data_IF_087608070757
#
_entry.id   IF_087608070757
#
_cell.length_a   1.000
_cell.length_b   1.000
_cell.length_c   1.000
_cell.angle_alpha   90.00
_cell.angle_beta   90.00
_cell.angle_gamma   90.00
#
_symmetry.space_group_name_H-M   'P 1'
#
loop_
_entity.id
_entity.type
_entity.pdbx_description
1 polymer ?
#
# COMPACT_ATOMS: atom_id res chain seq x y z
N UNK A 1 -19.65 2.71 23.27
CA UNK A 1 -19.38 1.32 23.13
C UNK A 1 -18.63 0.99 21.90
N UNK A 2 -17.79 0.52 22.32
CA UNK A 2 -16.74 0.11 21.20
C UNK A 2 -17.08 -0.99 20.18
N UNK A 3 -17.37 -0.87 18.81
CA UNK A 3 -17.74 -1.98 18.30
C UNK A 3 -17.27 -1.78 16.62
N UNK A 4 -17.58 -2.81 15.78
CA UNK A 4 -17.30 -2.82 14.28
C UNK A 4 -17.80 -1.80 13.36
N UNK A 5 -17.17 -0.61 12.80
CA UNK A 5 -17.70 0.00 11.84
C UNK A 5 -17.93 -0.31 10.77
N UNK A 6 -16.87 -0.99 9.64
CA UNK A 6 -16.78 -1.53 8.62
C UNK A 6 -16.27 -2.76 8.95
N UNK A 7 -16.80 -3.76 7.63
CA UNK A 7 -15.55 -5.24 7.51
C UNK A 7 -15.50 -4.79 5.56
N UNK A 8 -14.46 -5.37 5.31
CA UNK A 8 -13.57 -5.00 4.07
C UNK A 8 -12.50 -6.07 4.05
N UNK A 9 -12.93 -6.78 2.46
CA UNK A 9 -12.01 -8.24 1.88
C UNK A 9 -11.61 -7.10 0.80
N UNK A 10 -10.17 -7.87 0.49
CA UNK A 10 -9.40 -7.68 -1.31
C UNK A 10 -9.29 -8.58 -1.52
N UNK A 11 -9.99 -9.68 -2.43
CA UNK A 11 -9.74 -10.47 -2.87
C UNK A 11 -8.56 -10.83 -3.85
N UNK A 12 -8.21 -9.75 -4.95
CA UNK A 12 -7.00 -9.92 -5.25
C UNK A 12 -6.29 -8.64 -5.05
N UNK A 13 -4.66 -9.17 -4.89
CA UNK A 13 -4.00 -8.37 -4.37
C UNK A 13 -3.97 -6.81 -4.63
N UNK A 14 -3.87 -5.72 -4.33
CA UNK A 14 -3.85 -4.90 -5.21
C UNK A 14 -4.66 -3.93 -5.79
N UNK A 15 -6.06 -4.52 -6.02
CA UNK A 15 -7.73 -4.38 -6.59
C UNK A 15 -8.50 -3.92 -5.64
N UNK A 16 -9.67 -3.08 -5.58
CA UNK A 16 -10.36 -2.63 -4.94
C UNK A 16 -10.85 -3.36 -3.80
N UNK A 17 -11.30 -3.12 -2.82
CA UNK A 17 -12.29 -3.74 -1.75
C UNK A 17 -13.25 -4.11 -1.84
N UNK A 18 -14.16 -5.03 -1.27
CA UNK A 18 -15.29 -5.00 -1.13
C UNK A 18 -15.65 -5.19 0.46
N UNK A 19 -16.86 -4.16 0.31
CA UNK A 19 -17.46 -3.88 1.55
C UNK A 19 -18.09 -4.76 2.07
N UNK A 20 -17.90 -5.47 3.33
CA UNK A 20 -19.00 -6.49 3.50
C UNK A 20 -20.37 -6.01 5.00
N UNK A 21 -21.38 -6.68 5.27
CA UNK A 21 -21.99 -6.58 6.62
C UNK A 21 -21.30 -7.93 7.63
N UNK A 22 -21.02 -8.87 7.25
CA UNK A 22 -20.50 -10.23 7.79
C UNK A 22 -19.12 -10.80 6.90
N UNK A 23 -18.34 -11.53 7.85
CA UNK A 23 -17.34 -12.36 7.09
C UNK A 23 -17.06 -13.42 8.09
N UNK A 24 -16.85 -14.60 7.99
CA UNK A 24 -16.44 -15.47 8.11
C UNK A 24 -14.65 -15.11 8.53
N UNK A 25 -14.28 -15.37 9.78
CA UNK A 25 -12.68 -15.57 10.03
C UNK A 25 -12.35 -16.90 9.64
N UNK A 26 -11.28 -16.83 9.41
CA UNK A 26 -10.36 -17.97 9.83
C UNK A 26 -8.99 -17.55 9.77
N UNK A 27 -7.98 -19.00 10.07
CA UNK A 27 -6.40 -18.15 10.43
C UNK A 27 -5.67 -17.46 9.38
N UNK A 28 -5.87 -18.07 7.94
CA UNK A 28 -5.72 -17.21 6.79
C UNK A 28 -6.16 -15.46 6.62
N UNK A 29 -6.86 -15.39 7.22
CA UNK A 29 -7.80 -13.97 7.03
C UNK A 29 -9.06 -14.24 6.94
N UNK A 30 -9.52 -12.90 6.91
CA UNK A 30 -11.82 -12.82 6.46
C UNK A 30 -11.45 -13.72 5.29
N UNK A 31 -12.60 -14.46 5.00
CA UNK A 31 -12.90 -15.36 3.82
C UNK A 31 -12.50 -14.75 2.87
N UNK A 32 -12.06 -15.45 1.52
CA UNK A 32 -11.55 -14.97 0.57
C UNK A 32 -10.67 -13.40 0.15
N UNK A 33 -10.34 -13.06 1.25
CA UNK A 33 -8.99 -12.10 1.37
C UNK A 33 -7.99 -12.32 1.02
N UNK A 34 -7.11 -11.45 0.26
CA UNK A 34 -6.08 -11.67 -0.82
C UNK A 34 -5.47 -12.97 -1.08
N UNK A 35 -6.62 -13.68 -1.46
CA UNK A 35 -6.69 -15.35 -1.72
C UNK A 35 -6.15 -15.29 -3.24
N UNK A 36 -6.25 -14.34 -3.94
CA UNK A 36 -5.56 -13.85 -5.44
C UNK A 36 -4.76 -13.15 -5.58
N UNK A 37 -3.27 -12.68 -6.50
CA UNK A 37 -2.53 -11.91 -6.91
C UNK A 37 -2.40 -11.85 -8.40
N UNK A 38 -2.51 -10.81 -8.97
CA UNK A 38 -1.51 -10.99 -10.50
C UNK A 38 0.46 -10.54 -10.29
N UNK A 39 0.73 -11.66 -11.02
CA UNK A 39 1.58 -11.44 -11.48
C UNK A 39 2.65 -11.45 -12.36
N UNK A 40 3.81 -11.68 -12.42
CA UNK A 40 4.64 -11.86 -14.13
C UNK A 40 4.59 -13.45 -14.39
N UNK A 41 4.64 -13.84 -15.71
CA UNK A 41 5.04 -15.34 -15.91
C UNK A 41 5.99 -15.70 -15.27
N UNK A 42 7.04 -15.67 -14.47
CA UNK A 42 7.82 -16.08 -13.18
C UNK A 42 7.08 -16.10 -12.24
N UNK A 43 6.01 -15.99 -11.64
CA UNK A 43 5.60 -15.68 -10.46
C UNK A 43 5.99 -14.09 -9.65
N UNK A 44 6.85 -13.55 -10.19
CA UNK A 44 7.18 -12.31 -9.58
C UNK A 44 6.09 -11.32 -9.50
N UNK A 45 5.51 -10.75 -8.11
CA UNK A 45 4.48 -10.19 -7.47
C UNK A 45 4.24 -9.02 -8.29
N UNK A 46 3.08 -8.55 -8.91
CA UNK A 46 2.72 -7.57 -9.00
C UNK A 46 1.78 -6.66 -8.16
N UNK A 47 1.93 -5.23 -7.53
CA UNK A 47 1.57 -4.27 -6.57
C UNK A 47 0.91 -3.19 -7.50
N UNK A 48 0.48 -2.55 -6.80
CA UNK A 48 -0.45 -0.88 -7.06
C UNK A 48 1.05 0.13 -6.84
N UNK A 49 1.86 -0.15 -6.48
CA UNK A 49 3.37 0.71 -6.29
C UNK A 49 3.71 0.86 -7.77
N UNK A 50 4.04 0.16 -8.55
CA UNK A 50 4.08 -0.23 -9.73
C UNK A 50 3.17 0.36 -10.77
N UNK A 51 2.09 -0.61 -10.58
CA UNK A 51 0.64 -0.33 -11.24
C UNK A 51 -0.46 0.19 -10.71
N UNK A 52 -0.50 1.18 -10.45
CA UNK A 52 -1.95 1.86 -9.79
C UNK A 52 -3.56 1.89 -10.43
N UNK A 53 -3.19 1.47 -11.53
CA UNK A 53 -3.85 0.96 -12.24
C UNK A 53 -5.42 -0.25 -11.98
N UNK A 54 -3.99 -0.89 -11.75
CA UNK A 54 -5.03 -2.08 -10.65
C UNK A 54 -5.87 -2.18 -9.61
N UNK A 55 -6.20 -0.68 -9.03
CA UNK A 55 -6.69 0.04 -8.28
C UNK A 55 -8.28 0.21 -8.82
N UNK A 56 -8.34 0.11 -10.33
CA UNK A 56 -9.30 0.64 -10.76
C UNK A 56 -10.41 -1.13 -10.94
N UNK A 57 -9.64 -1.54 -10.91
CA UNK A 57 -10.59 -3.34 -11.18
C UNK A 57 -11.24 -3.24 -10.18
N UNK A 58 -12.63 -3.71 -10.67
CA UNK A 58 -13.72 -3.87 -9.46
C UNK A 58 -13.74 -5.69 -9.59
N UNK A 59 -13.76 -6.09 -8.14
CA UNK A 59 -14.04 -7.45 -8.35
C UNK A 59 -15.41 -8.23 -7.22
N UNK A 60 -15.72 -8.98 -8.07
CA UNK A 60 -16.81 -9.75 -7.15
C UNK A 60 -16.50 -11.41 -7.25
N UNK A 61 -17.03 -11.70 -5.74
CA UNK A 61 -16.39 -13.02 -5.27
C UNK A 61 -17.88 -13.63 -4.56
N UNK A 62 -17.41 -14.91 -5.29
CA UNK A 62 -18.82 -15.80 -4.66
C UNK A 62 -18.15 -17.68 -3.89
N UNK A 63 -19.12 -18.33 -3.90
CA UNK A 63 -18.63 -19.67 -3.60
C UNK A 63 -17.89 -20.18 -4.72
N UNK A 64 -18.12 -19.88 -6.08
CA UNK A 64 -18.16 -21.06 -7.35
C UNK A 64 -17.18 -20.06 -7.97
N UNK A 65 -16.49 -18.72 -7.67
CA UNK A 65 -15.46 -17.98 -8.39
C UNK A 65 -15.00 -16.97 -7.98
N UNK A 66 -14.12 -16.03 -9.20
CA UNK A 66 -14.02 -14.55 -8.57
C UNK A 66 -14.47 -14.13 -10.77
N UNK A 67 -14.98 -12.76 -10.17
CA UNK A 67 -15.60 -12.18 -11.60
C UNK A 67 -14.53 -10.76 -11.32
N UNK A 68 -13.87 -10.06 -12.32
CA UNK A 68 -13.15 -9.34 -13.01
C UNK A 68 -13.21 -8.27 -13.83
N UNK A 69 -13.84 -6.70 -13.47
CA UNK A 69 -14.19 -5.82 -14.04
C UNK A 69 -13.37 -5.18 -14.22
N UNK A 70 -13.85 -4.27 -15.58
CA UNK A 70 -12.71 -2.53 -15.83
C UNK A 70 -13.87 -1.58 -15.32
N UNK A 71 -13.46 -1.11 -15.10
CA UNK A 71 -14.35 0.45 -14.47
C UNK A 71 -14.80 1.02 -15.17
N UNK A 72 -16.24 1.48 -15.18
CA UNK A 72 -16.87 2.11 -16.36
C UNK A 72 -16.65 3.13 -16.74
N UNK A 73 -15.32 4.07 -16.49
CA UNK A 73 -14.98 5.06 -17.45
C UNK A 73 -14.54 4.51 -18.77
N UNK A 74 -13.66 2.76 -18.84
CA UNK A 74 -13.25 2.57 -19.67
C UNK A 74 -13.77 2.18 -20.77
N UNK A 75 -15.34 1.62 -19.99
CA UNK A 75 -16.33 1.38 -20.82
C UNK A 75 -16.56 2.18 -22.39
N UNK A 76 -16.01 2.18 -23.58
CA UNK A 76 -15.65 2.58 -24.09
C UNK A 76 -17.02 2.69 -25.28
N UNK A 77 -17.92 3.57 -25.80
CA UNK A 77 -18.93 3.68 -26.12
C UNK A 77 -18.62 2.95 -27.60
N UNK A 78 -19.25 2.03 -28.11
CA UNK A 78 -18.83 1.21 -29.65
C UNK A 78 -18.96 2.12 -30.66
N UNK A 79 -18.05 3.11 -30.58
CA UNK A 79 -17.73 3.66 -31.85
C UNK A 79 -17.30 2.48 -33.33
N UNK A 80 -18.37 2.29 -34.42
CA UNK A 80 -18.06 1.39 -34.98
C UNK A 80 -17.40 0.21 -35.76
N UNK A 81 -17.40 -0.96 -35.69
CA UNK A 81 -16.72 -1.76 -36.22
C UNK A 81 -15.58 -2.36 -35.90
N UNK A 82 -15.24 -2.17 -34.26
CA UNK A 82 -13.77 -2.47 -33.79
C UNK A 82 -14.00 -3.43 -32.40
N UNK A 83 -13.87 -4.81 -32.31
CA UNK A 83 -14.10 -5.94 -31.29
C UNK A 83 -14.18 -5.66 -29.94
N UNK A 84 -15.71 -5.99 -29.33
CA UNK A 84 -15.60 -5.24 -28.65
C UNK A 84 -14.37 -5.99 -27.13
N UNK A 85 -13.88 -5.69 -26.79
CA UNK A 85 -13.10 -5.54 -25.70
C UNK A 85 -13.85 -6.55 -24.46
N UNK A 86 -13.76 -7.41 -23.86
CA UNK A 86 -14.50 -7.60 -22.93
C UNK A 86 -14.67 -6.51 -21.30
N UNK A 87 -15.27 -6.00 -20.90
CA UNK A 87 -15.70 -5.07 -19.81
C UNK A 87 -15.57 -6.33 -18.70
N UNK A 88 -15.46 -7.41 -18.62
CA UNK A 88 -15.46 -8.20 -17.34
C UNK A 88 -14.93 -9.65 -18.00
N UNK A 89 -14.09 -10.38 -17.20
CA UNK A 89 -14.15 -12.37 -16.58
C UNK A 89 -14.59 -12.40 -15.59
N UNK A 90 -15.25 -13.68 -16.03
CA UNK A 90 -15.45 -14.59 -14.77
C UNK A 90 -14.37 -15.80 -14.88
N UNK A 91 -13.89 -16.60 -13.69
CA UNK A 91 -13.41 -17.74 -13.05
C UNK A 91 -13.92 -18.35 -12.04
N UNK A 92 -13.84 -19.82 -12.30
CA UNK A 92 -14.54 -20.66 -11.68
C UNK A 92 -13.10 -21.51 -10.78
N UNK A 93 -13.32 -21.36 -9.56
CA UNK A 93 -12.00 -22.35 -8.84
C UNK A 93 -11.61 -23.71 -9.60
N UNK A 94 -12.69 -24.09 -10.58
CA UNK A 94 -12.32 -25.22 -10.73
C UNK A 94 -11.87 -25.36 -11.97
N UNK A 95 -11.66 -24.32 -12.64
CA UNK A 95 -10.66 -23.72 -13.59
C UNK A 95 -9.54 -23.60 -13.78
N UNK A 96 -9.00 -22.93 -12.45
CA UNK A 96 -7.09 -23.31 -12.38
C UNK A 96 -6.93 -24.62 -12.21
N UNK A 97 -5.29 -24.02 -12.69
CA UNK A 97 -4.39 -25.38 -12.69
C UNK A 97 -4.54 -26.21 -12.06
N UNK A 98 -4.90 -27.58 -12.19
CA UNK A 98 -4.59 -28.61 -11.17
C UNK A 98 -3.01 -28.51 -10.19
N UNK A 99 -1.84 -28.08 -11.33
CA UNK A 99 -0.85 -27.70 -10.92
C UNK A 99 -0.42 -26.85 -10.00
N UNK A 100 0.09 -26.64 -8.99
CA UNK A 100 0.81 -25.43 -8.51
C UNK A 100 1.91 -25.11 -9.19
N UNK A 101 2.22 -23.81 -8.71
CA UNK A 101 4.04 -23.44 -9.40
C UNK A 101 4.12 -21.83 -8.58
N UNK A 102 5.50 -21.90 -8.77
CA UNK A 102 6.35 -20.95 -7.56
C UNK A 102 5.77 -19.42 -8.34
N UNK A 103 5.88 -19.07 -6.73
CA UNK A 103 4.97 -17.58 -6.44
C UNK A 103 5.81 -16.71 -5.42
N UNK A 104 6.27 -15.55 -5.67
CA UNK A 104 6.81 -14.88 -4.88
C UNK A 104 5.98 -13.76 -3.93
N UNK A 105 6.05 -13.54 -2.90
CA UNK A 105 5.55 -11.67 -2.49
C UNK A 105 6.99 -11.65 -1.14
N UNK A 106 7.55 -10.19 -1.58
CA UNK A 106 8.39 -9.83 -1.04
C UNK A 106 9.98 -11.47 -0.92
N UNK A 107 10.46 -11.42 0.49
CA UNK A 107 11.26 -12.54 0.61
C UNK A 107 10.28 -14.19 1.43
N UNK A 108 9.27 -14.14 0.89
CA UNK A 108 8.40 -15.66 0.79
C UNK A 108 8.08 -15.92 -0.48
N UNK A 109 8.34 -17.20 -0.72
CA UNK A 109 8.28 -18.78 -1.57
C UNK A 109 7.69 -19.11 -1.61
N UNK A 110 6.61 -19.78 -2.20
CA UNK A 110 5.57 -20.58 -2.12
C UNK A 110 4.89 -20.84 -3.18
N UNK A 111 3.77 -21.89 -3.16
CA UNK A 111 3.44 -21.87 -4.38
C UNK A 111 1.63 -21.55 -4.99
N UNK A 112 1.43 -21.66 -6.21
CA UNK A 112 -0.04 -20.85 -6.31
C UNK A 112 -0.56 -21.70 -7.97
N UNK A 113 -1.72 -21.04 -7.76
CA UNK A 113 -2.34 -21.76 -8.75
C UNK A 113 -2.47 -21.07 -9.82
N UNK A 114 -2.72 -21.27 -11.58
CA UNK A 114 -2.48 -20.44 -12.67
C UNK A 114 -4.12 -20.05 -12.98
N UNK A 115 -4.72 -18.89 -13.12
CA UNK A 115 -6.29 -19.09 -13.92
C UNK A 115 -5.82 -19.35 -15.46
N UNK A 116 -7.04 -19.83 -15.63
CA UNK A 116 -7.08 -20.28 -17.71
C UNK A 116 -6.59 -18.68 -18.23
N UNK A 117 -5.81 -19.24 -19.65
CA UNK A 117 -5.26 -17.97 -20.34
C UNK A 117 -6.20 -17.13 -20.71
N UNK A 118 -7.65 -17.29 -20.76
CA UNK A 118 -8.23 -16.45 -21.09
C UNK A 118 -8.23 -15.46 -20.12
N UNK A 119 -8.58 -15.29 -18.67
CA UNK A 119 -8.37 -14.67 -17.78
C UNK A 119 -6.67 -14.31 -17.72
N UNK A 120 -6.06 -14.51 -18.04
CA UNK A 120 -4.64 -13.59 -18.09
C UNK A 120 -4.70 -12.73 -19.34
N UNK A 121 -5.03 -13.35 -20.36
CA UNK A 121 -4.79 -12.08 -21.44
C UNK A 121 -5.75 -11.13 -21.24
N UNK A 122 -7.01 -11.36 -20.70
CA UNK A 122 -7.75 -10.54 -20.42
C UNK A 122 -6.98 -9.26 -19.29
N UNK A 123 -6.27 -9.85 -18.36
CA UNK A 123 -5.41 -8.79 -17.52
C UNK A 123 -4.14 -8.17 -18.32
N UNK A 124 -3.55 -9.01 -18.93
CA UNK A 124 -2.07 -8.94 -20.00
C UNK A 124 -3.01 -7.45 -20.94
N UNK A 125 -4.20 -7.53 -21.66
CA UNK A 125 -4.38 -6.92 -22.06
C UNK A 125 -4.80 -5.44 -21.36
N UNK A 126 -5.58 -5.10 -20.12
CA UNK A 126 -5.66 -4.25 -19.35
C UNK A 126 -4.59 -3.56 -18.77
N UNK A 127 -3.37 -4.32 -18.76
CA UNK A 127 -1.94 -3.80 -18.11
C UNK A 127 -1.21 -3.54 -19.04
N UNK A 128 -0.83 -3.70 -20.25
CA UNK A 128 -0.46 -3.86 -21.36
C UNK A 128 1.10 -4.44 -21.55
N UNK A 129 1.11 -5.56 -20.99
CA UNK A 129 2.40 -6.16 -20.85
C UNK A 129 1.97 -7.96 -20.27
N UNK A 130 2.49 -9.26 -20.23
CA UNK A 130 2.06 -10.74 -19.86
C UNK A 130 2.26 -10.27 -18.43
N UNK A 131 0.95 -10.93 -18.07
CA UNK A 131 0.65 -11.05 -16.56
C UNK A 131 0.15 -12.25 -16.58
N UNK A 132 0.01 -13.21 -15.66
CA UNK A 132 -0.80 -14.36 -14.58
C UNK A 132 -1.72 -14.04 -13.25
N UNK A 133 -2.85 -14.54 -13.73
CA UNK A 133 -3.17 -14.18 -12.14
C UNK A 133 -3.63 -15.81 -11.58
N UNK A 134 -2.82 -15.55 -10.19
CA UNK A 134 -2.70 -16.37 -9.13
C UNK A 134 -3.86 -16.62 -7.97
N UNK A 135 -3.80 -17.89 -7.81
CA UNK A 135 -4.88 -17.90 -6.97
C UNK A 135 -4.31 -19.15 -5.53
N UNK A 136 -4.60 -19.10 -4.72
CA UNK A 136 -3.75 -19.65 -3.82
C UNK A 136 -4.21 -21.12 -3.09
N UNK A 137 -5.65 -21.02 -3.93
CA UNK A 137 -6.18 -22.94 -3.22
C UNK A 137 -6.73 -22.54 -2.00
N UNK A 138 -7.08 -23.65 -1.60
CA UNK A 138 -7.45 -24.20 -0.64
C UNK A 138 -6.91 -24.02 0.88
N UNK A 139 -5.67 -24.38 0.58
CA UNK A 139 -4.62 -24.48 1.43
C UNK A 139 -3.29 -23.71 0.58
N UNK A 140 -2.90 -22.78 1.97
CA UNK A 140 -1.74 -22.37 1.76
C UNK A 140 -0.19 -22.70 1.92
N UNK A 141 0.69 -22.63 1.55
CA UNK A 141 2.02 -23.07 2.48
C UNK A 141 2.86 -21.88 2.33
N UNK A 142 2.19 -20.83 2.59
CA UNK A 142 3.02 -19.54 2.92
C UNK A 142 2.22 -19.19 4.27
N UNK A 143 3.40 -18.84 5.00
CA UNK A 143 3.41 -18.33 6.45
C UNK A 143 3.93 -17.18 7.23
N UNK A 144 2.88 -16.81 8.25
CA UNK A 144 3.40 -15.18 8.77
C UNK A 144 4.72 -16.04 9.39
N UNK A 145 5.78 -14.89 9.03
CA UNK A 145 7.31 -15.09 9.48
C UNK A 145 7.49 -15.26 11.05
N UNK A 146 6.74 -14.46 12.04
CA UNK A 146 6.99 -14.97 13.34
C UNK A 146 5.73 -15.62 13.64
N UNK A 147 4.69 -16.12 13.27
CA UNK A 147 3.62 -17.01 13.71
C UNK A 147 3.78 -18.22 12.49
N UNK A 148 4.68 -19.53 12.66
CA UNK A 148 4.64 -20.57 11.44
C UNK A 148 3.86 -21.32 11.31
N UNK A 149 2.98 -21.36 12.38
CA UNK A 149 1.67 -22.33 12.69
C UNK A 149 0.40 -21.00 11.53
N UNK A 150 0.47 -19.86 11.43
CA UNK A 150 -0.52 -19.00 10.66
C UNK A 150 -0.45 -18.86 9.08
N UNK A 151 -1.68 -19.78 8.58
CA UNK A 151 -1.54 -19.55 7.21
C UNK A 151 -1.54 -18.10 6.47
N UNK A 152 -1.05 -17.69 5.45
CA UNK A 152 -1.30 -16.35 5.11
C UNK A 152 -1.49 -16.55 3.41
N UNK A 153 -2.30 -15.81 2.79
CA UNK A 153 -2.47 -15.45 1.30
C UNK A 153 -1.95 -14.81 0.52
N UNK A 154 -1.98 -13.70 0.04
CA UNK A 154 -1.10 -12.43 -0.70
C UNK A 154 -0.74 -11.58 0.04
N UNK A 155 -1.46 -11.74 0.83
CA UNK A 155 -1.36 -10.22 2.15
C UNK A 155 -0.02 -10.10 2.46
N UNK A 156 0.40 -8.76 2.76
CA UNK A 156 1.90 -8.30 3.25
C UNK A 156 2.91 -8.76 3.99
N UNK A 157 2.06 -9.34 5.66
CA UNK A 157 2.72 -10.18 5.94
C UNK A 157 1.99 -10.61 7.40
N UNK A 158 0.50 -10.04 7.53
CA UNK A 158 -0.38 -10.35 8.67
C UNK A 158 -1.40 -10.88 7.99
N UNK A 159 -3.02 -11.43 8.55
CA UNK A 159 -4.13 -11.84 7.83
C UNK A 159 -4.73 -10.62 7.87
N UNK A 160 -4.79 -10.10 9.28
CA UNK A 160 -5.98 -9.51 9.53
C UNK A 160 -5.08 -7.81 9.89
N UNK A 161 -6.05 -6.35 9.12
CA UNK A 161 -5.49 -5.16 9.86
C UNK A 161 -6.76 -4.65 10.38
N UNK A 162 -6.53 -3.85 11.46
CA UNK A 162 -7.05 -2.98 12.20
C UNK A 162 -6.87 -1.92 11.67
N UNK A 163 -8.28 -0.66 11.98
CA UNK A 163 -7.94 0.55 12.22
C UNK A 163 -9.70 1.36 12.81
N UNK A 164 -8.96 2.28 13.42
CA UNK A 164 -9.59 3.20 14.38
C UNK A 164 -10.47 4.41 13.71
N UNK A 165 -11.59 4.36 13.21
CA UNK A 165 -12.50 5.28 12.84
C UNK A 165 -11.47 6.85 13.30
N UNK A 166 -11.19 7.33 14.94
CA UNK A 166 -10.89 8.07 15.59
C UNK A 166 -9.58 8.23 15.30
N UNK A 167 -9.16 7.64 14.93
CA UNK A 167 -7.53 7.47 14.17
C UNK A 167 -7.00 8.13 12.82
N UNK A 168 -8.00 7.90 12.19
CA UNK A 168 -8.38 8.21 10.70
C UNK A 168 -8.96 9.65 11.06
N UNK A 169 -9.97 9.93 11.52
CA UNK A 169 -10.59 11.66 11.74
C UNK A 169 -9.21 12.42 11.89
N UNK A 170 -8.82 12.18 13.06
CA UNK A 170 -7.58 12.69 14.10
C UNK A 170 -6.67 12.92 12.45
N UNK A 171 -6.32 11.86 11.76
CA UNK A 171 -5.25 12.22 10.10
C UNK A 171 -5.90 13.15 9.41
N UNK A 172 -7.01 13.25 9.07
CA UNK A 172 -8.07 13.56 8.04
C UNK A 172 -8.22 15.23 8.29
N UNK A 173 -8.17 15.73 9.76
CA UNK A 173 -8.12 17.03 10.04
C UNK A 173 -6.92 17.73 10.01
N UNK A 174 -5.66 16.92 10.01
CA UNK A 174 -4.46 17.39 9.86
C UNK A 174 -3.98 17.51 8.66
N UNK A 175 -4.19 16.79 7.58
CA UNK A 175 -3.87 16.31 6.38
C UNK A 175 -4.37 17.20 5.57
N UNK A 176 -4.32 18.45 4.49
CA UNK A 176 -4.22 18.99 4.37
C UNK A 176 -5.00 18.41 2.55
N UNK A 177 -4.65 17.36 2.46
CA UNK A 177 -5.49 16.38 1.09
C UNK A 177 -6.42 15.63 1.89
N UNK A 178 -7.57 15.31 1.01
CA UNK A 178 -9.03 14.66 1.50
C UNK A 178 -8.57 13.45 1.19
N UNK A 179 -8.76 12.54 2.51
CA UNK A 179 -8.30 11.25 2.32
C UNK A 179 -9.56 10.11 2.59
N UNK A 180 -9.54 9.09 1.96
CA UNK A 180 -10.26 7.52 2.13
C UNK A 180 -9.77 6.67 2.99
N UNK A 181 -10.88 6.51 3.64
CA UNK A 181 -10.25 5.12 4.91
C UNK A 181 -9.75 3.53 3.90
N UNK A 182 -10.30 3.60 2.33
CA UNK A 182 -9.93 2.72 1.63
C UNK A 182 -8.25 2.49 0.95
N UNK A 183 -7.61 3.93 0.97
CA UNK A 183 -6.32 3.95 0.78
C UNK A 183 -5.60 3.44 1.58
N UNK A 184 -6.26 3.26 3.39
CA UNK A 184 -5.07 2.36 4.19
C UNK A 184 -5.94 0.63 4.16
N UNK A 185 -6.68 -0.01 3.20
CA UNK A 185 -6.55 -1.00 3.03
C UNK A 185 -6.87 -1.91 4.37
N UNK A 186 -7.43 -1.56 5.40
CA UNK A 186 -7.74 -2.42 6.53
C UNK A 186 -8.76 -3.39 6.55
N UNK A 187 -9.17 -4.22 7.03
CA UNK A 187 -10.18 -5.19 7.02
C UNK A 187 -11.08 -4.91 7.66
N UNK A 188 -10.67 -4.30 8.94
CA UNK A 188 -12.04 -4.59 10.30
C UNK A 188 -11.37 -2.76 10.48
N UNK A 189 -12.67 -1.68 10.26
CA UNK A 189 -12.40 -0.23 11.10
C UNK A 189 -13.19 -0.85 12.22
N UNK A 190 -13.69 0.32 13.51
CA UNK A 190 -14.12 0.09 14.43
C UNK A 190 -14.20 1.78 14.86
N UNK A 191 -15.37 1.92 15.60
CA UNK A 191 -15.99 3.29 16.15
C UNK A 191 -15.76 2.94 17.76
N UNK A 192 -16.50 4.08 18.43
CA UNK A 192 -16.54 4.22 19.58
C UNK A 192 -15.63 4.15 20.63
N UNK A 193 -13.91 4.20 20.11
CA UNK A 193 -12.55 4.65 21.00
C UNK A 193 -12.18 6.20 20.74
N UNK A 194 -11.45 6.29 21.56
CA UNK A 194 -10.38 7.61 21.42
C UNK A 194 -9.73 7.14 20.19
N UNK A 195 -9.56 8.56 20.15
CA UNK A 195 -7.86 7.93 18.85
C UNK A 195 -6.69 7.58 19.44
N UNK A 196 -6.04 6.98 18.05
CA UNK A 196 -5.15 5.73 18.77
C UNK A 196 -5.61 4.64 20.07
N UNK A 197 -6.28 4.54 20.43
CA UNK A 197 -6.62 3.64 21.24
C UNK A 197 -6.52 2.14 20.88
N UNK A 198 -5.84 1.77 19.80
CA UNK A 198 -5.83 0.75 19.55
C UNK A 198 -4.45 0.16 19.46
N UNK A 199 -3.67 1.17 19.70
CA UNK A 199 -2.31 1.22 19.73
C UNK A 199 -1.74 0.31 21.05
N UNK A 200 -2.64 0.55 22.43
CA UNK A 200 -2.59 -0.26 23.63
C UNK A 200 -3.28 -1.69 23.62
N UNK A 201 -4.01 -2.33 22.66
CA UNK A 201 -4.49 -3.04 22.87
C UNK A 201 -3.56 -4.07 22.14
N UNK A 202 -4.14 -5.48 23.36
CA UNK A 202 -3.12 -6.64 22.86
C UNK A 202 -3.95 -7.70 22.70
N UNK A 203 -5.11 -8.25 23.14
CA UNK A 203 -5.92 -9.14 22.75
C UNK A 203 -7.49 -7.96 22.71
N UNK A 204 -8.18 -9.03 21.77
CA UNK A 204 -9.63 -8.29 22.13
C UNK A 204 -10.49 -9.41 21.06
N UNK A 205 -12.02 -9.30 21.87
CA UNK A 205 -12.75 -10.17 21.52
C UNK A 205 -13.57 -8.85 20.42
N UNK A 206 -14.06 -9.69 19.45
CA UNK A 206 -15.24 -9.51 18.68
C UNK A 206 -16.17 -10.17 18.21
N UNK A 207 -17.53 -10.13 18.46
CA UNK A 207 -18.22 -11.61 18.58
C UNK A 207 -17.89 -12.58 19.40
N UNK A 208 -17.78 -13.71 18.76
CA UNK A 208 -17.46 -14.99 19.53
C UNK A 208 -15.18 -15.56 19.50
N UNK A 209 -15.19 -14.69 18.52
CA UNK A 209 -13.53 -14.32 17.47
C UNK A 209 -12.83 -13.73 18.59
N UNK A 210 -11.51 -14.35 18.51
CA UNK A 210 -10.24 -13.56 19.58
C UNK A 210 -9.29 -13.63 18.88
N UNK A 211 -8.78 -11.88 18.87
CA UNK A 211 -7.83 -11.79 17.82
C UNK A 211 -6.25 -11.18 18.75
N UNK A 212 -5.17 -11.36 18.71
CA UNK A 212 -3.76 -11.21 18.88
C UNK A 212 -3.48 -9.81 17.90
N UNK A 213 -3.51 -8.69 18.94
CA UNK A 213 -3.10 -7.52 18.18
C UNK A 213 -1.57 -7.42 18.26
N UNK A 214 -1.06 -7.79 16.90
CA UNK A 214 0.97 -7.88 16.96
C UNK A 214 1.60 -6.92 16.92
N UNK A 215 1.49 -6.33 15.59
CA UNK A 215 2.02 -5.04 16.19
C UNK A 215 1.67 -4.08 14.96
N UNK A 216 2.02 -2.45 14.93
CA UNK A 216 1.79 -1.48 14.45
C UNK A 216 1.79 -1.90 12.49
N UNK A 217 0.78 -1.41 12.06
CA UNK A 217 0.82 -1.37 10.71
C UNK A 217 1.91 -0.12 10.37
N UNK A 218 3.26 -0.76 9.36
CA UNK A 218 3.54 0.03 8.48
C UNK A 218 3.16 0.46 7.57
N UNK A 219 3.22 2.24 7.23
CA UNK A 219 2.42 2.86 6.16
C UNK A 219 3.37 2.74 4.56
N UNK A 220 2.83 2.70 3.26
CA UNK A 220 3.83 2.60 2.27
C UNK A 220 3.05 3.78 1.17
N UNK A 221 3.88 4.33 0.20
CA UNK A 221 2.91 4.98 -0.85
C UNK A 221 1.56 4.39 -1.74
N UNK A 222 0.90 3.25 -1.43
CA UNK A 222 0.33 3.23 -1.77
C UNK A 222 -1.14 4.03 -0.88
N UNK A 223 -0.86 4.27 0.28
CA UNK A 223 -2.12 5.19 0.82
C UNK A 223 -1.81 6.62 0.51
N UNK A 224 -0.72 6.77 -0.17
CA UNK A 224 -0.45 8.13 -1.31
C UNK A 224 -1.29 8.02 -2.46
N UNK A 225 -2.22 7.22 -3.13
CA UNK A 225 -2.78 7.11 -4.32
C UNK A 225 -3.88 7.63 -4.26
N UNK A 226 -4.76 8.63 -4.66
CA UNK A 226 -5.61 9.18 -4.76
C UNK A 226 -6.61 7.65 -5.91
N UNK A 227 -7.49 7.20 -5.13
CA UNK A 227 -7.86 5.92 -5.66
C UNK A 227 -8.94 6.33 -6.98
N UNK A 228 -9.56 8.00 -6.95
CA UNK A 228 -10.19 7.95 -8.34
C UNK A 228 -9.60 8.78 -9.23
N UNK A 229 -8.23 9.53 -9.30
CA UNK A 229 -7.69 9.51 -10.31
C UNK A 229 -6.30 8.71 -10.32
N UNK A 230 -5.96 7.65 -9.88
CA UNK A 230 -4.82 7.00 -9.68
C UNK A 230 -3.57 7.61 -9.70
N UNK A 231 -3.74 9.12 -9.15
CA UNK A 231 -2.40 9.76 -9.50
C UNK A 231 -1.53 10.13 -7.67
N UNK A 232 -0.11 10.29 -7.35
CA UNK A 232 0.06 10.70 -6.13
C UNK A 232 -0.68 11.81 -5.38
N UNK A 233 -1.28 11.97 -4.19
CA UNK A 233 -1.81 12.99 -3.28
C UNK A 233 -0.72 13.76 -3.19
N UNK A 234 -0.74 15.43 -3.52
CA UNK A 234 0.50 16.13 -3.06
C UNK A 234 1.25 16.36 -2.02
N UNK A 235 2.14 16.80 -2.45
CA UNK A 235 3.46 16.81 -1.03
C UNK A 235 3.44 15.31 -0.08
N UNK A 236 3.44 14.19 -1.10
CA UNK A 236 3.73 12.97 -0.18
C UNK A 236 2.87 12.50 1.16
N UNK A 237 1.20 12.92 0.88
CA UNK A 237 0.30 12.89 1.96
C UNK A 237 -0.10 11.58 1.49
N UNK A 238 -0.65 10.93 2.13
CA UNK A 238 -1.47 11.36 4.22
C UNK A 238 0.31 10.85 4.72
N UNK A 239 1.39 10.47 4.18
CA UNK A 239 2.57 10.29 5.32
C UNK A 239 3.78 11.02 5.36
N UNK A 240 3.38 12.24 5.07
CA UNK A 240 3.96 13.49 5.12
C UNK A 240 3.39 14.15 6.77
N UNK A 241 1.66 14.17 6.49
CA UNK A 241 1.02 14.40 7.81
C UNK A 241 1.47 13.52 9.04
N UNK A 242 1.49 11.90 8.87
CA UNK A 242 1.53 10.82 9.49
C UNK A 242 2.95 11.06 10.57
N UNK A 243 4.05 10.86 9.43
CA UNK A 243 5.28 11.03 9.82
C UNK A 243 5.68 12.22 10.85
N UNK A 244 4.64 13.16 11.08
CA UNK A 244 4.47 14.00 12.48
C UNK A 244 4.39 13.80 14.01
N UNK A 245 3.70 12.62 13.96
CA UNK A 245 3.35 12.08 15.37
C UNK A 245 3.28 10.52 15.05
N UNK A 246 3.86 9.81 14.08
CA UNK A 246 4.21 8.07 14.23
C UNK A 246 5.00 7.29 13.70
N UNK A 247 6.19 8.80 13.29
CA UNK A 247 6.95 8.01 13.07
C UNK A 247 8.51 7.12 14.07
N UNK A 248 8.69 6.43 14.42
CA UNK A 248 9.26 5.86 15.17
C UNK A 248 11.34 6.28 15.01
N UNK A 249 11.91 6.06 15.91
CA UNK A 249 12.90 6.24 16.03
C UNK A 249 14.02 5.96 14.55
N UNK A 250 13.85 4.68 13.60
CA UNK A 250 14.48 3.90 12.78
C UNK A 250 13.58 4.79 11.35
N UNK A 251 12.44 5.91 11.37
CA UNK A 251 11.96 6.05 10.60
C UNK A 251 10.97 5.79 9.83
N UNK A 252 10.30 4.35 10.18
CA UNK A 252 9.14 3.86 9.81
C UNK A 252 7.77 4.73 10.90
N UNK A 253 6.69 5.16 9.32
CA UNK A 253 5.45 4.92 9.82
C UNK A 253 4.39 3.91 9.68
N UNK A 254 3.92 4.93 11.26
CA UNK A 254 2.74 3.24 11.57
C UNK A 254 1.18 4.01 11.51
N UNK A 255 0.33 3.20 11.36
CA UNK A 255 -0.85 3.57 11.43
C UNK A 255 -2.12 2.20 11.39
N UNK A 256 -2.49 2.28 12.31
CA UNK A 256 -3.63 1.24 12.32
C UNK A 256 -2.47 -0.27 12.38
N UNK A 257 -3.26 -1.20 13.26
CA UNK A 257 -2.50 -2.39 13.38
C UNK A 257 -2.99 -3.92 12.64
N UNK A 258 -1.71 -4.70 12.77
CA UNK A 258 -1.79 -6.27 11.91
C UNK A 258 -2.13 -7.08 13.18
N UNK A 259 -3.02 -8.37 13.21
CA UNK A 259 -3.75 -9.14 14.09
C UNK A 259 -3.24 -10.57 13.30
N UNK A 260 -3.87 -11.59 14.26
CA UNK A 260 -4.11 -12.76 13.93
C UNK A 260 -5.35 -13.50 14.89
N UNK A 261 -5.72 -14.28 14.43
CA UNK A 261 -7.30 -15.03 14.75
C UNK A 261 -6.76 -16.18 15.91
N UNK A 262 -7.17 -16.05 16.87
CA UNK A 262 -7.15 -17.29 17.77
C UNK A 262 -7.95 -18.54 17.31
N UNK A 263 -9.41 -18.62 17.21
CA UNK A 263 -10.11 -19.18 16.65
C UNK A 263 -10.98 -19.00 15.13
N UNK A 264 -11.61 -19.32 14.69
CA UNK A 264 -12.48 -19.81 13.55
C UNK A 264 -13.59 -18.96 14.27
N UNK A 265 -14.81 -18.02 13.18
CA UNK A 265 -15.98 -17.64 13.74
C UNK A 265 -16.58 -16.73 12.67
N UNK A 266 -17.65 -16.24 12.88
CA UNK A 266 -18.16 -15.24 12.03
C UNK A 266 -18.45 -13.75 12.86
N UNK A 267 -18.24 -12.15 12.17
CA UNK A 267 -18.04 -11.06 12.35
C UNK A 267 -19.03 -10.42 11.79
N UNK A 268 -19.22 -9.28 12.35
CA UNK A 268 -20.62 -8.84 11.54
C UNK A 268 -20.35 -6.97 11.43
N UNK A 269 -20.70 -6.16 11.13
CA UNK A 269 -20.64 -4.73 11.82
C UNK A 269 -21.85 -4.59 12.44
N UNK A 270 -21.43 -3.76 13.58
CA UNK A 270 -22.04 -3.65 15.01
C UNK A 270 -21.63 -4.86 15.94
N UNK A 271 -20.93 -5.38 15.91
CA UNK A 271 -20.55 -6.27 16.11
C UNK A 271 -19.75 -5.72 17.84
N UNK A 272 -19.95 -5.96 18.88
CA UNK A 272 -18.94 -5.49 20.06
C UNK A 272 -17.97 -5.64 20.28
N UNK A 273 -16.74 -4.93 20.45
CA UNK A 273 -15.36 -5.40 20.78
C UNK A 273 -14.53 -5.27 22.10
N UNK A 274 -14.73 -5.94 22.66
CA UNK A 274 -14.14 -6.60 24.34
C UNK A 274 -12.41 -6.57 23.86
N UNK A 275 -12.09 -5.60 25.09
CA UNK A 275 -10.58 -5.72 24.94
C UNK A 275 -10.30 -6.43 26.23
N UNK A 276 -9.53 -7.74 25.57
CA UNK A 276 -9.31 -8.65 26.65
C UNK A 276 -7.91 -8.32 27.67
N UNK A 277 -7.35 -7.86 27.16
CA UNK A 277 -5.45 -7.53 27.37
C UNK A 277 -4.96 -6.20 26.85
N UNK A 278 -4.24 -5.37 27.58
CA UNK A 278 -3.76 -4.30 27.14
C UNK A 278 -2.04 -4.73 27.18
N UNK A 279 -1.59 -4.18 26.38
CA UNK A 279 0.17 -3.72 26.21
C UNK A 279 0.75 -2.30 26.00
N UNK A 280 1.79 -2.19 26.73
CA UNK A 280 2.42 -0.87 26.40
C UNK A 280 2.30 -0.14 24.53
N UNK A 281 1.88 0.63 24.28
CA UNK A 281 1.60 1.63 23.30
C UNK A 281 3.19 1.84 22.36
N UNK A 282 3.36 1.31 21.07
CA UNK A 282 4.61 2.12 20.79
C UNK A 282 4.98 3.29 21.05
N UNK A 283 6.06 3.74 21.36
CA UNK A 283 6.69 5.06 21.09
C UNK A 283 6.97 5.60 20.05
N UNK A 284 6.47 6.63 19.73
CA UNK A 284 7.00 7.58 18.36
C UNK A 284 7.51 9.20 18.59
N UNK A 285 8.42 9.24 17.77
CA UNK A 285 9.04 10.64 17.99
C UNK A 285 7.63 11.64 17.34
N UNK A 286 7.77 12.76 18.18
CA UNK A 286 6.89 14.21 17.67
C UNK A 286 8.30 14.99 17.23
N UNK A 287 7.87 15.35 15.80
CA UNK A 287 8.75 16.39 15.39
C UNK A 287 7.20 17.32 14.90
N UNK A 288 7.48 18.40 15.30
CA UNK A 288 6.95 19.67 14.89
C UNK A 288 6.69 19.56 13.26
N UNK A 289 5.59 19.49 12.64
CA UNK A 289 5.29 19.94 11.24
C UNK A 289 6.79 21.20 10.85
N UNK A 290 7.30 20.72 9.97
CA UNK A 290 8.18 21.98 9.42
C UNK A 290 6.87 22.72 8.73
N UNK A 291 7.40 24.32 9.11
CA UNK A 291 6.84 25.10 8.84
C UNK A 291 6.77 25.35 7.16
N UNK A 292 5.89 25.35 6.58
CA UNK A 292 5.56 26.02 5.34
C UNK A 292 5.92 27.21 4.90
N UNK A 293 7.57 27.78 4.59
CA UNK A 293 7.63 28.91 4.15
C UNK A 293 7.10 29.18 3.24
N UNK A 294 7.31 30.40 3.14
CA UNK A 294 6.46 31.36 2.23
C UNK A 294 6.77 30.84 0.38
N UNK A 295 5.47 30.77 -0.18
CA UNK A 295 5.51 30.65 -1.70
C UNK A 295 6.56 31.51 -2.54
N UNK A 296 7.46 31.42 -2.53
CA UNK A 296 7.93 32.39 -3.92
C UNK A 296 9.64 32.32 -4.02
N UNK A 297 10.36 31.53 -2.98
CA UNK A 297 11.91 31.18 -3.40
C UNK A 297 12.06 29.95 -4.82
N UNK A 298 12.48 30.31 -5.53
CA UNK A 298 13.04 29.82 -6.51
C UNK A 298 14.21 29.28 -6.75
N UNK A 299 15.06 28.23 -6.98
CA UNK A 299 15.85 27.89 -7.12
C UNK A 299 16.67 27.28 -8.35
N UNK A 300 17.92 27.02 -8.60
CA UNK A 300 18.68 26.33 -9.72
C UNK A 300 18.80 24.95 -9.21
N UNK A 301 18.46 23.68 -9.74
CA UNK A 301 18.86 22.71 -9.46
C UNK A 301 19.54 21.85 -10.95
N UNK A 302 20.94 21.41 -10.80
CA UNK A 302 22.14 21.07 -11.75
C UNK A 302 22.01 19.17 -11.67
N UNK A 303 21.34 18.71 -12.38
CA UNK A 303 20.87 17.36 -12.11
C UNK A 303 21.88 16.84 -13.70
N UNK A 304 23.41 16.02 -13.31
CA UNK A 304 24.17 15.52 -14.63
C UNK A 304 24.62 16.89 -15.93
N UNK A 305 24.97 17.77 -15.59
CA UNK A 305 24.90 18.82 -16.14
C UNK A 305 23.70 19.34 -17.11
N UNK A 306 22.19 18.98 -16.66
CA UNK A 306 20.98 19.79 -17.11
C UNK A 306 20.78 20.44 -16.06
N UNK A 307 20.10 21.53 -16.36
CA UNK A 307 19.60 22.56 -15.41
C UNK A 307 18.04 23.31 -15.38
N UNK A 308 17.52 22.77 -14.26
CA UNK A 308 16.06 22.79 -14.06
C UNK A 308 15.90 24.27 -13.28
N UNK A 309 14.61 24.62 -13.10
CA UNK A 309 13.60 26.12 -12.02
C UNK A 309 13.53 24.85 -11.47
N UNK A 310 14.05 25.10 -10.23
CA UNK A 310 12.90 24.96 -8.63
C UNK A 310 13.02 25.43 -7.67
N UNK A 311 12.25 24.66 -6.41
CA UNK A 311 11.75 25.81 -5.69
C UNK A 311 12.71 25.11 -4.56
N UNK A 312 12.87 26.20 -3.31
CA UNK A 312 12.94 25.21 -1.82
C UNK A 312 11.61 24.57 -1.14
N UNK A 313 10.55 24.55 -2.05
CA UNK A 313 9.28 23.49 -1.38
C UNK A 313 9.04 21.98 -0.85
N UNK A 314 9.37 22.05 -2.38
CA UNK A 314 9.51 20.50 -3.12
C UNK A 314 10.25 19.72 -2.53
N UNK A 315 10.05 18.06 -2.55
CA UNK A 315 11.54 17.44 -2.21
C UNK A 315 11.88 17.45 -3.86
N UNK A 316 13.13 17.32 -4.17
CA UNK A 316 13.96 17.00 -5.79
C UNK A 316 13.11 16.17 -6.54
N UNK A 317 13.26 15.13 -5.56
CA UNK A 317 12.40 13.48 -6.86
C UNK A 317 11.42 14.44 -7.44
N UNK A 318 10.03 15.15 -6.66
CA UNK A 318 9.00 15.74 -7.68
C UNK A 318 9.58 16.89 -7.90
N UNK A 319 10.50 17.56 -8.35
CA UNK A 319 10.57 19.02 -9.09
C UNK A 319 11.29 18.41 -9.88
N UNK A 320 12.17 16.89 -10.17
CA UNK A 320 12.96 16.36 -11.48
C UNK A 320 11.74 15.43 -11.91
N UNK A 321 10.97 15.06 -11.56
CA UNK A 321 9.65 14.47 -12.71
C UNK A 321 8.98 15.74 -13.23
N UNK A 322 8.37 17.03 -12.52
CA UNK A 322 7.99 17.63 -13.22
C UNK A 322 8.52 18.44 -14.59
N UNK A 323 10.23 18.01 -14.31
CA UNK A 323 10.82 18.12 -15.78
C UNK A 323 11.14 17.03 -16.05
N UNK A 324 10.06 15.98 -16.39
CA UNK A 324 10.68 14.43 -17.07
C UNK A 324 12.09 13.81 -16.57
N UNK A 325 12.62 14.41 -15.73
CA UNK A 325 13.79 13.36 -15.59
C UNK A 325 13.51 12.73 -14.40
N UNK A 326 13.68 11.37 -15.08
CA UNK A 326 13.37 10.23 -13.96
C UNK A 326 14.37 9.79 -13.00
N UNK A 327 14.60 9.38 -11.94
CA UNK A 327 15.18 8.67 -11.15
C UNK A 327 14.54 7.90 -10.39
N UNK A 328 15.30 6.57 -10.17
CA UNK A 328 14.92 5.54 -9.24
C UNK A 328 14.12 5.59 -8.20
N UNK A 329 12.98 5.13 -7.67
CA UNK A 329 12.65 5.27 -6.31
C UNK A 329 11.27 4.58 -5.94
N UNK A 330 11.24 4.05 -4.81
CA UNK A 330 9.89 2.93 -4.44
C UNK A 330 9.37 3.31 -3.44
N UNK A 331 9.77 4.20 -1.98
CA UNK A 331 8.75 5.11 -1.42
C UNK A 331 8.56 6.56 -1.34
N UNK A 332 9.20 7.57 -1.57
CA UNK A 332 8.68 8.51 -1.41
C UNK A 332 9.24 9.22 -0.12
N UNK A 333 9.52 8.56 0.77
CA UNK A 333 9.34 9.32 2.10
C UNK A 333 11.35 8.90 2.50
N UNK A 334 11.90 8.29 2.03
CA UNK A 334 13.23 8.72 2.53
C UNK A 334 13.65 7.53 3.02
N UNK A 335 13.11 5.99 2.49
CA UNK A 335 13.29 4.84 3.82
C UNK A 335 13.72 3.60 2.49
N UNK A 336 13.34 3.64 1.68
CA UNK A 336 13.83 2.52 0.69
C UNK A 336 15.40 3.50 -0.13
N UNK A 337 15.68 4.32 0.14
CA UNK A 337 17.45 4.50 -0.52
C UNK A 337 17.42 4.14 -2.04
N UNK A 338 16.29 3.75 -2.91
CA UNK A 338 16.36 4.10 -4.12
C UNK A 338 16.49 5.05 -4.98
N UNK A 339 16.04 6.08 -4.15
CA UNK A 339 16.02 7.85 -4.63
C UNK A 339 17.60 8.69 -4.67
N UNK A 340 18.40 7.62 -4.32
CA UNK A 340 19.42 8.27 -3.89
C UNK A 340 20.39 8.98 -5.16
N UNK A 341 20.92 10.31 -4.38
CA UNK A 341 21.87 10.83 -5.28
C UNK A 341 22.74 11.70 -4.49
N UNK A 342 23.82 11.69 -5.27
CA UNK A 342 25.21 12.70 -4.64
C UNK A 342 24.87 14.11 -4.69
N UNK A 343 24.80 14.89 -3.62
CA UNK A 343 25.23 16.13 -3.46
C UNK A 343 26.39 16.63 -3.59
N UNK A 344 26.64 17.31 -4.84
CA UNK A 344 27.61 17.86 -5.66
C UNK A 344 27.92 19.34 -4.67
N UNK A 345 27.11 19.88 -4.88
CA UNK A 345 27.14 21.65 -4.51
C UNK A 345 25.78 22.18 -3.57
N UNK A 346 25.77 22.71 -2.87
CA UNK A 346 24.65 23.71 -1.78
C UNK A 346 23.99 22.90 -0.66
N UNK A 347 22.98 23.29 -0.20
CA UNK A 347 22.75 22.49 0.76
C UNK A 347 20.91 22.49 0.44
N UNK A 348 20.74 21.22 1.13
CA UNK A 348 19.34 20.78 1.33
C UNK A 348 18.54 20.64 2.47
N UNK A 349 17.45 20.89 2.79
CA UNK A 349 16.46 21.07 4.03
C UNK A 349 15.90 19.07 4.34
N UNK A 350 16.25 18.48 4.99
CA UNK A 350 15.85 17.19 5.11
C UNK A 350 14.24 16.47 5.40
N UNK A 351 13.66 16.17 4.94
CA UNK A 351 12.47 15.88 5.74
C UNK A 351 12.19 14.37 6.54
N UNK A 352 13.46 13.47 6.79
CA UNK A 352 13.60 12.60 7.56
C UNK A 352 15.05 12.80 7.55
N UNK A 353 15.36 12.43 8.98
CA UNK A 353 16.65 12.25 9.58
C UNK A 353 18.07 11.21 8.45
N UNK A 354 17.12 10.08 8.27
CA UNK A 354 17.34 8.89 7.34
C UNK A 354 18.07 9.31 5.68
N UNK A 355 17.36 10.58 5.31
CA UNK A 355 17.60 11.48 4.03
C UNK A 355 19.09 11.86 3.47
N UNK A 356 20.32 12.40 4.47
CA UNK A 356 21.23 12.19 4.52
C UNK A 356 22.19 10.86 4.64
N UNK A 357 22.91 9.88 3.80
CA UNK A 357 23.76 9.10 3.78
C UNK A 357 25.04 10.15 4.12
N UNK A 358 25.88 8.74 4.18
CA UNK A 358 27.60 8.87 4.34
C UNK A 358 28.29 9.15 2.97
N UNK A 359 28.83 10.16 3.09
CA UNK A 359 29.60 10.41 1.77
C UNK A 359 29.07 11.30 1.03
N UNK A 360 28.07 12.25 1.46
CA UNK A 360 27.69 13.24 0.82
C UNK A 360 26.21 13.26 -0.03
N UNK A 361 25.76 11.49 -0.09
CA UNK A 361 24.49 10.71 -0.41
C UNK A 361 23.52 11.76 0.06
N UNK A 362 22.62 11.85 -0.61
CA UNK A 362 21.36 12.28 -0.02
C UNK A 362 19.74 11.45 -1.17
N UNK A 363 18.44 11.46 -0.10
CA UNK A 363 17.45 11.01 -0.75
C UNK A 363 16.99 12.13 -1.66
N UNK A 364 16.58 11.92 -2.50
CA UNK A 364 15.53 13.03 -3.63
C UNK A 364 14.38 13.12 -3.11
N UNK A 365 13.99 12.30 -2.99
CA UNK A 365 12.87 11.98 -2.48
C UNK A 365 12.18 12.41 -0.96
N UNK A 366 13.16 13.14 -0.06
CA UNK A 366 12.94 13.49 1.10
C UNK A 366 14.34 14.39 1.07
N UNK A 367 14.77 15.58 0.28
CA UNK A 367 15.51 16.23 0.17
C UNK A 367 14.64 17.34 -0.09
N UNK A 368 14.55 18.81 0.27
CA UNK A 368 14.39 19.70 -0.29
C UNK A 368 15.59 20.83 -0.22
N UNK A 369 15.46 21.43 -1.79
CA UNK A 369 16.79 22.27 -1.94
C UNK A 369 16.59 23.60 -0.73
N UNK A 370 17.76 24.09 0.15
CA UNK A 370 18.11 24.99 0.83
C UNK A 370 18.49 26.21 -0.04
N UNK A 371 20.08 26.00 -0.79
CA UNK A 371 20.26 26.67 -1.28
C UNK A 371 19.58 27.23 -2.67
N UNK A 372 20.43 28.33 -2.94
CA UNK A 372 20.13 29.29 -4.41
C UNK A 372 20.01 28.04 -5.67
N UNK A 373 21.39 27.82 -5.41
CA UNK A 373 21.88 26.75 -6.31
C UNK A 373 22.69 25.11 -5.88
N UNK A 374 21.84 24.47 -6.40
CA UNK A 374 22.10 22.73 -5.98
C UNK A 374 22.70 22.17 -7.22
N UNK A 375 23.28 21.04 -7.08
CA UNK A 375 24.48 20.66 -7.79
C UNK A 375 23.97 19.32 -7.31
N UNK A 376 23.57 18.29 -7.75
CA UNK A 376 23.60 16.91 -8.07
C UNK A 376 23.57 16.03 -8.94
N UNK A 377 24.17 14.96 -8.51
CA UNK A 377 24.63 13.55 -9.61
C UNK A 377 24.17 12.70 -9.25
N UNK A 378 23.53 11.96 -10.34
CA UNK A 378 22.53 10.36 -10.34
C UNK A 378 23.58 9.48 -10.79
N UNK A 379 23.30 8.25 -9.90
CA UNK A 379 24.43 6.80 -10.59
C UNK A 379 23.67 6.86 -11.81
N UNK A 380 24.22 7.25 -12.75
CA UNK A 380 24.42 6.66 -13.79
C UNK A 380 24.48 4.86 -13.87
N UNK A 381 23.25 4.41 -14.45
CA UNK A 381 23.60 2.76 -15.06
C UNK A 381 24.54 2.51 -16.37
N UNK A 382 25.71 3.18 -15.94
CA UNK A 382 26.97 2.30 -16.40
C UNK A 382 27.11 1.01 -15.51
N UNK A 383 26.30 -0.23 -15.82
CA UNK A 383 25.96 -1.49 -16.15
C UNK A 383 25.94 -1.64 -18.05
N UNK A 384 27.25 -1.61 -18.66
CA UNK A 384 27.55 -2.42 -19.29
C UNK A 384 27.96 -4.10 -18.86
N UNK A 385 27.14 -4.76 -19.19
CA UNK A 385 27.53 -6.52 -19.06
C UNK A 385 26.55 -6.89 -18.15
#
# INVERSE_FOLDING_TARGET
MIHVKQLAIYPVKSMQGISLKSSQVLASGLKYDRVFMVCEPNGRFITAREFPQLLQLITEIDENGLKIRLPTSLNRQPQSNHITTPTHIYTKFSEFSSTVEPSQVWNSHFTAHIAPIVVNQFLSEFLQFDVQLRWIGNHSDRRVKRYPITPLGFADGYPYSLLNQASFDFLQRRCPEKLKLEQFRSNIIIAGSLPFAEDDWKTIKIGDVIFDIVKPCRRCMVTQINLSTLKLLANSEPLRTLKTFRQDEIGEIDFGMQMIARNNGNIAINDHIEILARQPAKKYIKIDPPKLNDVNQTCQITINNQMIIGNCQLPLLEQLEQHNIFIPYSCRVGLCGKCRVLLKEGEVTTLTPSAIKNNGEILACSCIPKSQHLKIKTYSNDVEE
#
